data_IF_461751042204
#
_entry.id   IF_461751042204
#
_cell.length_a   1.000
_cell.length_b   1.000
_cell.length_c   1.000
_cell.angle_alpha   90.00
_cell.angle_beta   90.00
_cell.angle_gamma   90.00
#
_symmetry.space_group_name_H-M   'P 1'
#
loop_
_entity.id
_entity.type
_entity.pdbx_description
1 polymer ?
#
# COMPACT_ATOMS: atom_id res chain seq x y z
N UNK A 1 -28.03 -5.38 3.45
CA UNK A 1 -27.91 -4.34 3.62
C UNK A 1 -25.95 -3.78 2.99
N UNK A 2 -25.84 -2.85 2.06
CA UNK A 2 -24.36 -3.16 1.72
C UNK A 2 -23.80 -2.41 2.99
N UNK A 3 -22.71 -2.95 3.71
CA UNK A 3 -21.95 -2.15 4.31
C UNK A 3 -21.29 -1.09 3.86
N UNK A 4 -21.58 0.25 4.07
CA UNK A 4 -21.33 1.28 2.93
C UNK A 4 -19.77 1.37 3.96
N UNK A 5 -18.60 1.31 3.07
CA UNK A 5 -17.32 1.15 3.22
C UNK A 5 -16.90 2.33 4.04
N UNK A 6 -15.53 2.60 4.99
CA UNK A 6 -15.49 3.63 5.86
C UNK A 6 -14.57 4.51 5.56
N UNK A 7 -14.33 3.85 4.19
CA UNK A 7 -13.64 4.64 3.03
C UNK A 7 -13.98 6.08 2.94
N UNK A 8 -13.59 6.92 2.79
CA UNK A 8 -13.71 7.77 1.83
C UNK A 8 -13.22 7.98 0.26
N UNK A 9 -14.81 7.88 -0.12
CA UNK A 9 -14.54 7.48 -2.38
C UNK A 9 -14.71 8.62 -2.94
N UNK A 10 -14.20 8.87 -3.86
CA UNK A 10 -14.43 9.53 -4.73
C UNK A 10 -14.86 8.57 -6.34
N UNK A 11 -14.86 9.33 -7.71
CA UNK A 11 -15.19 8.84 -8.76
C UNK A 11 -13.25 9.02 -9.10
N UNK A 12 -13.41 7.64 -9.87
CA UNK A 12 -12.02 7.59 -9.92
C UNK A 12 -11.27 8.44 -10.96
N UNK A 13 -11.90 8.65 -12.10
CA UNK A 13 -12.36 9.33 -13.11
C UNK A 13 -12.11 11.10 -12.96
N UNK A 14 -12.59 11.46 -11.48
CA UNK A 14 -12.14 12.81 -11.00
C UNK A 14 -11.03 13.09 -10.31
N UNK A 15 -10.53 12.13 -9.53
CA UNK A 15 -9.51 11.97 -8.67
C UNK A 15 -8.37 11.73 -9.72
N UNK A 16 -7.52 10.82 -10.56
CA UNK A 16 -7.11 10.24 -11.00
C UNK A 16 -6.23 11.93 -11.99
N UNK A 17 -7.27 12.55 -12.97
CA UNK A 17 -6.98 13.97 -13.73
C UNK A 17 -6.06 14.72 -12.66
N UNK A 18 -6.33 14.62 -11.18
CA UNK A 18 -5.15 15.66 -10.37
C UNK A 18 -4.26 14.79 -9.97
N UNK A 19 -3.88 13.82 -9.72
CA UNK A 19 -2.99 12.59 -9.47
C UNK A 19 -1.33 13.32 -10.64
N UNK A 20 -0.30 13.13 -9.83
CA UNK A 20 0.89 13.18 -11.09
C UNK A 20 0.80 12.09 -12.04
N UNK A 21 1.79 12.34 -12.87
CA UNK A 21 1.18 11.39 -14.30
C UNK A 21 2.63 10.58 -14.49
N UNK A 22 3.81 11.26 -13.62
CA UNK A 22 5.20 10.71 -13.63
C UNK A 22 5.95 10.62 -12.22
N UNK A 23 6.86 9.61 -12.04
CA UNK A 23 7.71 10.21 -11.03
C UNK A 23 7.04 9.13 -9.71
N UNK A 24 7.57 9.29 -8.68
CA UNK A 24 7.30 8.24 -7.00
C UNK A 24 7.11 9.02 -6.37
N UNK A 25 5.48 8.82 -6.26
CA UNK A 25 4.70 9.26 -5.35
C UNK A 25 4.05 8.42 -4.52
N UNK A 26 3.87 8.45 -3.31
CA UNK A 26 2.97 7.49 -2.24
C UNK A 26 1.85 7.95 -2.78
N UNK A 27 0.62 7.44 -3.10
CA UNK A 27 -0.78 8.24 -3.24
C UNK A 27 -1.50 7.04 -1.96
N UNK A 28 -2.17 7.90 -0.85
CA UNK A 28 -2.92 7.03 -0.35
C UNK A 28 -4.22 7.85 0.25
N UNK A 29 -5.04 7.31 1.25
CA UNK A 29 -5.94 7.63 2.27
C UNK A 29 -5.58 8.40 3.42
N UNK A 30 -5.49 9.34 3.85
CA UNK A 30 -4.63 10.08 4.98
C UNK A 30 -5.47 10.90 5.58
N UNK A 31 -5.19 11.29 7.35
CA UNK A 31 -5.56 12.28 7.84
C UNK A 31 -4.60 12.76 8.60
N UNK A 32 -5.10 13.56 9.76
CA UNK A 32 -4.02 14.26 10.42
C UNK A 32 -3.24 13.14 11.37
N UNK A 33 -3.91 12.14 11.99
CA UNK A 33 -3.41 11.15 12.76
C UNK A 33 -3.02 9.85 11.78
N UNK A 34 -3.99 9.46 10.90
CA UNK A 34 -4.39 7.93 10.45
C UNK A 34 -3.62 7.93 8.50
N UNK A 35 -3.26 6.61 7.93
CA UNK A 35 -3.48 6.59 6.87
C UNK A 35 -3.86 4.92 6.57
N UNK A 36 -4.26 4.94 5.32
CA UNK A 36 -4.69 3.46 5.12
C UNK A 36 -3.76 3.14 4.03
N UNK A 37 -3.44 1.42 4.18
CA UNK A 37 -2.88 0.70 3.72
C UNK A 37 -3.71 -0.51 3.20
N UNK A 38 -3.05 -1.04 2.07
CA UNK A 38 -3.88 -2.65 1.69
C UNK A 38 -3.20 -3.82 1.66
N UNK A 39 -4.13 -4.78 1.95
CA UNK A 39 -3.01 -5.91 2.03
C UNK A 39 -4.36 -7.10 1.33
N UNK A 40 -3.93 -7.88 0.85
CA UNK A 40 -4.84 -8.72 0.28
C UNK A 40 -4.35 -10.57 1.18
N UNK A 41 -5.19 -11.23 0.84
CA UNK A 41 -4.82 -12.69 1.84
C UNK A 41 -6.42 -13.52 1.41
N UNK A 42 -5.77 -14.75 1.94
CA UNK A 42 -6.76 -16.11 2.25
C UNK A 42 -7.87 -15.58 3.19
N UNK A 43 -9.32 -15.82 2.84
CA UNK A 43 -10.03 -16.02 3.49
C UNK A 43 -10.03 -16.12 4.98
N UNK A 44 -9.38 -17.62 5.40
CA UNK A 44 -8.95 -17.41 7.08
C UNK A 44 -8.12 -16.98 7.56
N UNK A 45 -7.20 -15.96 6.60
CA UNK A 45 -6.25 -14.76 7.50
C UNK A 45 -7.15 -13.63 7.57
N UNK A 46 -7.88 -13.24 6.58
CA UNK A 46 -8.35 -12.13 6.76
C UNK A 46 -9.63 -11.74 7.46
N UNK A 47 -10.21 -13.09 7.83
CA UNK A 47 -10.95 -12.95 9.24
C UNK A 47 -10.96 -13.15 10.09
N UNK A 48 -9.55 -13.53 10.71
CA UNK A 48 -9.06 -13.89 11.97
C UNK A 48 -8.43 -12.01 11.89
N UNK A 49 -7.80 -11.57 11.02
CA UNK A 49 -7.36 -9.90 10.81
C UNK A 49 -8.93 -9.28 11.56
N UNK A 50 -9.89 -9.47 10.95
CA UNK A 50 -11.62 -8.34 11.04
C UNK A 50 -11.67 -8.49 12.47
N UNK A 51 -11.77 -9.93 12.65
CA UNK A 51 -11.97 -10.35 14.18
C UNK A 51 -11.65 -10.00 15.21
N UNK A 52 -10.16 -9.79 15.22
CA UNK A 52 -9.54 -9.62 16.04
C UNK A 52 -8.55 -8.07 16.42
N UNK A 53 -8.53 -7.96 15.04
CA UNK A 53 -8.28 -6.16 14.62
C UNK A 53 -6.65 -5.90 14.66
N UNK A 54 -6.05 -7.27 14.53
CA UNK A 54 -4.70 -7.63 14.50
C UNK A 54 -4.47 -9.07 13.63
N UNK A 55 -3.62 -8.81 12.91
CA UNK A 55 -2.79 -10.05 12.85
C UNK A 55 -2.21 -10.61 12.88
N UNK A 56 -2.21 -12.22 13.31
CA UNK A 56 -1.50 -12.94 14.29
C UNK A 56 -1.15 -14.50 14.07
N UNK A 57 -0.69 -15.38 14.20
CA UNK A 57 -0.91 -17.04 14.32
C UNK A 57 0.88 -17.82 13.56
N UNK A 58 0.87 -18.69 13.12
CA UNK A 58 2.32 -19.09 12.99
C UNK A 58 2.96 -18.60 11.56
N UNK A 59 2.26 -18.12 10.65
CA UNK A 59 2.70 -17.19 9.62
C UNK A 59 2.53 -15.92 9.47
N UNK A 60 2.45 -15.65 11.15
CA UNK A 60 2.49 -13.82 11.57
C UNK A 60 3.98 -13.53 11.70
N UNK A 61 5.04 -14.57 11.32
CA UNK A 61 6.23 -14.30 11.03
C UNK A 61 7.12 -13.67 9.80
N UNK A 62 6.68 -13.98 9.03
CA UNK A 62 6.92 -14.13 7.19
C UNK A 62 6.71 -12.63 7.05
N UNK A 63 8.09 -11.87 5.86
CA UNK A 63 7.64 -10.79 5.23
C UNK A 63 6.15 -10.44 4.93
N UNK A 64 5.39 -9.14 5.14
CA UNK A 64 4.08 -8.78 4.44
C UNK A 64 4.45 -8.04 3.92
N UNK A 65 3.03 -7.25 2.49
CA UNK A 65 3.83 -6.45 1.75
C UNK A 65 2.16 -5.25 2.01
N UNK A 66 2.79 -4.30 2.31
CA UNK A 66 1.86 -3.13 2.36
C UNK A 66 1.37 -2.52 1.49
N UNK A 67 0.54 -1.90 1.11
CA UNK A 67 0.29 -0.83 -0.08
C UNK A 67 -0.34 0.07 -0.30
N UNK A 68 -0.02 1.87 0.15
CA UNK A 68 -1.25 2.85 0.28
C UNK A 68 -1.99 3.21 -0.64
N UNK A 69 -1.43 2.48 -2.09
CA UNK A 69 -2.52 2.57 -3.47
C UNK A 69 -3.43 1.56 -3.79
N UNK A 70 -4.60 2.07 -3.82
CA UNK A 70 -5.35 0.99 -3.97
C UNK A 70 -5.38 0.63 -5.33
N UNK A 71 -5.62 1.10 -6.58
CA UNK A 71 -5.14 0.89 -7.74
C UNK A 71 -3.97 -0.26 -8.49
N UNK A 72 -2.64 0.37 -7.02
CA UNK A 72 -1.70 -1.08 -7.42
C UNK A 72 -1.76 -2.06 -6.39
N UNK A 73 -2.73 -2.13 -5.31
CA UNK A 73 -3.14 -3.39 -4.67
C UNK A 73 -4.01 -4.39 -5.60
N UNK A 74 -4.90 -3.35 -6.52
CA UNK A 74 -6.08 -4.01 -7.20
C UNK A 74 -5.41 -5.12 -8.26
N UNK A 75 -4.56 -4.48 -8.71
CA UNK A 75 -3.63 -5.07 -10.08
C UNK A 75 -3.06 -6.04 -9.33
N UNK A 76 -2.56 -6.21 -8.02
CA UNK A 76 -1.58 -7.09 -7.58
C UNK A 76 -2.53 -8.38 -6.97
N UNK A 77 -3.71 -8.09 -6.69
CA UNK A 77 -4.80 -9.10 -5.93
C UNK A 77 -5.49 -9.54 -7.81
N UNK A 78 -5.83 -9.03 -8.70
CA UNK A 78 -6.50 -8.79 -9.51
C UNK A 78 -7.89 -8.99 -9.08
N UNK A 79 -8.34 -7.73 -8.54
CA UNK A 79 -9.26 -7.35 -7.69
C UNK A 79 -10.31 -8.55 -7.11
N UNK A 80 -9.47 -9.42 -6.31
CA UNK A 80 -9.30 -9.95 -5.07
C UNK A 80 -9.60 -11.58 -6.18
N UNK A 81 -9.08 -11.91 -7.29
CA UNK A 81 -9.58 -13.11 -8.30
C UNK A 81 -8.58 -14.27 -7.73
N UNK A 82 -7.36 -13.95 -7.27
CA UNK A 82 -6.09 -14.34 -7.40
C UNK A 82 -6.07 -15.45 -5.94
N UNK A 83 -6.25 -16.51 -6.32
CA UNK A 83 -5.46 -17.72 -4.93
C UNK A 83 -4.76 -17.25 -4.19
N UNK A 84 -5.09 -17.05 -3.12
CA UNK A 84 -4.10 -16.70 -1.79
C UNK A 84 -4.75 -15.08 -1.46
N UNK A 85 -5.11 -14.24 -2.08
CA UNK A 85 -5.47 -13.21 -2.36
C UNK A 85 -7.14 -12.99 -2.63
N UNK A 86 -7.79 -13.27 -2.30
CA UNK A 86 -9.34 -13.53 -2.27
C UNK A 86 -9.95 -12.46 -1.48
N UNK A 87 -9.17 -11.98 -0.28
CA UNK A 87 -10.15 -10.89 0.56
C UNK A 87 -8.78 -9.65 0.60
N UNK A 88 -9.65 -8.30 0.32
CA UNK A 88 -9.18 -7.24 0.49
C UNK A 88 -9.23 -6.47 1.64
N UNK A 89 -8.15 -6.07 2.42
CA UNK A 89 -8.16 -5.49 3.90
C UNK A 89 -7.85 -3.83 3.57
N UNK A 90 -8.61 -3.54 3.60
CA UNK A 90 -8.16 -1.53 4.04
C UNK A 90 -8.03 -1.37 5.56
N UNK A 91 -6.60 -1.43 6.03
CA UNK A 91 -6.11 -1.54 7.24
C UNK A 91 -5.62 0.53 7.65
N UNK A 92 -6.25 0.78 8.48
CA UNK A 92 -6.09 2.05 9.10
C UNK A 92 -4.79 1.78 10.18
N UNK A 93 -4.17 2.43 9.47
CA UNK A 93 -2.70 2.13 10.71
C UNK A 93 -2.01 4.04 11.28
N UNK A 94 -1.83 4.17 12.59
CA UNK A 94 -1.19 5.76 12.66
C UNK A 94 -0.21 5.82 11.78
N UNK A 95 -0.16 7.52 11.86
CA UNK A 95 0.99 8.24 10.55
C UNK A 95 2.56 8.18 11.11
N UNK A 96 2.15 7.90 12.54
CA UNK A 96 3.92 7.69 13.40
C UNK A 96 4.29 6.35 12.98
N UNK A 97 3.18 5.14 13.12
CA UNK A 97 3.95 3.77 12.67
C UNK A 97 4.35 3.97 10.61
N UNK A 98 3.31 4.22 10.29
CA UNK A 98 3.94 4.42 8.53
C UNK A 98 4.71 5.41 8.39
N UNK A 99 4.96 6.50 9.02
CA UNK A 99 6.58 7.28 8.84
C UNK A 99 7.61 6.21 9.51
N UNK A 100 7.73 5.26 10.59
CA UNK A 100 8.70 5.06 11.35
C UNK A 100 8.86 3.85 10.22
N UNK A 101 7.95 3.23 9.54
CA UNK A 101 8.00 1.83 8.83
C UNK A 101 9.20 2.69 7.24
N UNK A 102 8.65 3.91 7.27
CA UNK A 102 9.34 4.41 5.79
C UNK A 102 11.12 5.18 6.16
N UNK A 103 10.84 5.04 7.33
CA UNK A 103 11.83 5.87 8.17
C UNK A 103 13.07 4.90 8.09
N UNK A 104 12.74 4.07 8.25
CA UNK A 104 13.47 2.24 8.22
C UNK A 104 13.77 1.50 7.09
N UNK A 105 13.06 1.94 6.05
CA UNK A 105 12.81 1.25 4.96
C UNK A 105 14.02 1.33 3.71
N UNK A 106 14.63 0.13 3.00
CA UNK A 106 15.91 0.11 2.18
C UNK A 106 14.85 -0.13 0.84
N UNK A 107 15.43 0.16 0.24
CA UNK A 107 15.42 0.32 -1.54
C UNK A 107 16.09 -1.20 -1.83
N UNK A 108 15.13 -1.95 -2.63
CA UNK A 108 15.47 -3.20 -3.07
C UNK A 108 16.19 -3.45 -4.41
N UNK A 109 16.52 -2.23 -4.71
CA UNK A 109 17.24 -1.85 -6.29
C UNK A 109 18.47 -1.26 -5.77
N UNK A 110 19.78 -1.71 -5.83
CA UNK A 110 20.35 -0.52 -5.69
C UNK A 110 20.62 0.66 -6.56
N UNK A 111 20.19 0.52 -7.56
CA UNK A 111 20.20 1.98 -8.71
C UNK A 111 19.72 2.91 -8.16
N UNK A 112 18.23 2.15 -7.42
CA UNK A 112 17.57 3.21 -6.95
C UNK A 112 18.52 3.98 -5.38
N UNK A 113 19.16 3.69 -5.04
CA UNK A 113 19.64 4.18 -3.63
C UNK A 113 21.43 4.05 -3.51
N UNK A 114 22.08 4.30 -4.93
CA UNK A 114 23.09 4.24 -4.66
C UNK A 114 24.06 5.51 -4.54
N UNK A 115 23.40 6.56 -4.73
CA UNK A 115 23.99 7.54 -3.80
C UNK A 115 23.82 7.45 -2.01
N UNK A 116 22.80 6.56 -1.40
CA UNK A 116 22.80 6.82 -0.32
C UNK A 116 23.86 5.87 0.06
N UNK A 117 24.56 4.78 -0.60
CA UNK A 117 25.30 3.94 0.18
C UNK A 117 26.78 3.68 -0.41
N UNK A 118 27.74 3.69 0.50
CA UNK A 118 28.90 3.86 0.00
C UNK A 118 29.39 2.63 -1.22
N UNK A 119 28.81 1.57 -1.30
CA UNK A 119 29.16 0.25 -1.71
C UNK A 119 27.55 -0.07 -2.42
N UNK A 120 27.73 -1.39 -3.61
CA UNK A 120 26.59 -1.88 -3.38
C UNK A 120 26.45 -3.48 -2.44
N UNK A 121 27.73 -3.63 -1.61
CA UNK A 121 27.95 -4.78 -0.76
C UNK A 121 27.25 -3.66 1.01
N UNK A 122 27.51 -2.78 1.25
CA UNK A 122 26.86 -2.02 1.67
C UNK A 122 25.67 -2.19 2.24
N UNK A 123 25.08 -1.58 0.79
CA UNK A 123 23.96 -2.10 0.56
C UNK A 123 22.81 -3.66 0.41
N UNK A 124 23.64 -4.67 0.22
CA UNK A 124 23.15 -5.97 0.44
C UNK A 124 22.83 -6.17 1.71
N UNK A 125 24.09 -5.79 2.31
CA UNK A 125 24.14 -6.21 3.96
C UNK A 125 23.29 -5.65 4.58
N UNK A 126 22.68 -4.21 4.52
CA UNK A 126 21.62 -3.32 4.68
C UNK A 126 20.41 -3.98 4.96
N UNK A 127 20.56 -4.39 3.37
CA UNK A 127 18.81 -4.78 2.59
C UNK A 127 18.73 -6.10 3.32
N UNK A 128 19.75 -7.10 3.64
CA UNK A 128 19.44 -8.43 4.21
C UNK A 128 19.50 -8.23 5.79
N UNK A 129 19.93 -7.18 6.66
CA UNK A 129 19.73 -6.68 7.86
C UNK A 129 18.67 -6.07 8.34
N UNK A 130 17.52 -5.49 7.31
CA UNK A 130 16.44 -4.76 7.66
C UNK A 130 15.69 -5.57 7.86
N UNK A 131 14.59 -5.16 8.70
CA UNK A 131 13.29 -5.40 8.56
C UNK A 131 12.02 -4.64 7.96
N UNK A 132 12.56 -3.59 6.98
CA UNK A 132 11.44 -2.52 6.24
C UNK A 132 12.19 -3.16 4.83
N UNK A 133 11.48 -3.57 4.14
CA UNK A 133 11.93 -3.40 2.75
C UNK A 133 11.29 -2.66 1.56
N UNK A 134 11.87 -1.69 0.72
CA UNK A 134 10.68 -0.78 0.03
C UNK A 134 11.26 -1.21 -1.47
N UNK A 135 9.88 -1.36 -2.13
CA UNK A 135 10.31 -1.39 -4.09
C UNK A 135 9.18 -0.33 -4.25
N UNK A 136 9.98 0.34 -5.24
CA UNK A 136 9.39 1.07 -6.41
C UNK A 136 8.77 0.26 -7.70
N UNK A 137 7.29 -0.14 -8.01
CA UNK A 137 7.37 -0.51 -9.12
C UNK A 137 6.08 0.19 -10.13
N UNK A 138 6.04 -0.18 -11.23
CA UNK A 138 5.37 1.01 -11.97
C UNK A 138 3.42 0.82 -11.91
N UNK A 139 3.37 1.97 -11.89
CA UNK A 139 1.55 2.01 -11.17
C UNK A 139 1.22 1.49 -12.38
N UNK A 140 -0.49 1.33 -12.21
CA UNK A 140 -1.18 0.76 -12.81
C UNK A 140 -2.91 1.50 -12.91
N UNK A 141 -3.34 1.57 -14.26
CA UNK A 141 -5.07 2.15 -14.20
C UNK A 141 -5.36 0.82 -13.60
N UNK A 142 -7.04 1.41 -13.41
CA UNK A 142 -8.27 0.39 -13.22
C UNK A 142 -8.07 -1.00 -14.08
N UNK A 143 -8.12 -1.33 -14.96
CA UNK A 143 -7.73 -2.00 -16.36
C UNK A 143 -6.44 -2.56 -16.15
N UNK A 144 -5.29 -2.25 -15.34
CA UNK A 144 -4.02 -2.97 -15.65
C UNK A 144 -3.30 -2.33 -16.52
N UNK A 145 -3.16 -0.89 -16.79
CA UNK A 145 -1.84 -0.52 -18.07
C UNK A 145 -1.13 0.31 -17.08
N UNK A 146 0.19 -0.07 -17.60
CA UNK A 146 1.29 0.37 -16.94
C UNK A 146 1.20 1.74 -16.81
N UNK A 147 1.67 3.14 -15.80
CA UNK A 147 1.71 4.38 -15.50
C UNK A 147 3.17 5.03 -15.69
N UNK A 148 3.35 5.50 -15.74
CA UNK A 148 4.65 6.41 -16.30
C UNK A 148 5.37 6.64 -14.44
N UNK A 149 3.72 7.00 -13.56
CA UNK A 149 4.35 6.80 -12.14
C UNK A 149 4.35 5.73 -11.45
N UNK A 150 5.28 5.33 -10.24
CA UNK A 150 5.60 4.48 -10.14
C UNK A 150 4.43 4.77 -8.43
N UNK A 151 4.27 3.30 -8.08
CA UNK A 151 3.64 3.18 -6.84
C UNK A 151 4.38 2.17 -5.42
N UNK A 152 4.23 2.83 -4.87
CA UNK A 152 5.18 1.81 -3.61
C UNK A 152 4.42 0.78 -2.86
N UNK A 153 5.36 -0.27 -2.58
CA UNK A 153 5.45 -1.60 -1.84
C UNK A 153 6.18 -1.26 -0.67
N UNK A 154 5.94 -1.70 0.78
CA UNK A 154 6.53 -1.63 1.95
C UNK A 154 6.20 -3.13 2.51
N UNK A 155 7.51 -3.98 2.46
CA UNK A 155 7.80 -5.39 3.05
C UNK A 155 7.97 -5.00 4.49
N UNK A 156 7.43 -5.60 5.62
CA UNK A 156 7.98 -5.23 6.60
C UNK A 156 7.71 -6.89 7.25
N UNK A 157 8.57 -6.93 8.56
CA UNK A 157 9.03 -8.43 8.66
C UNK A 157 9.26 -8.09 10.24
N UNK A 158 10.02 -8.86 11.18
CA UNK A 158 10.55 -9.08 12.52
C UNK A 158 9.70 -8.66 13.47
N UNK A 159 10.19 -7.34 14.08
CA UNK A 159 9.68 -6.35 15.15
C UNK A 159 9.06 -5.11 14.66
N UNK A 160 9.44 -5.09 13.57
CA UNK A 160 8.42 -3.93 12.65
C UNK A 160 6.92 -4.29 12.53
N UNK A 161 6.98 -5.54 11.84
CA UNK A 161 5.74 -6.68 11.85
C UNK A 161 5.02 -6.78 13.64
N UNK A 162 5.57 -6.67 14.05
CA UNK A 162 4.65 -7.01 15.77
C UNK A 162 4.03 -6.00 15.85
N UNK A 163 5.44 -4.67 16.14
CA UNK A 163 4.64 -3.04 16.23
C UNK A 163 3.60 -2.84 15.32
N UNK A 164 3.63 -3.36 14.15
CA UNK A 164 2.49 -3.07 12.79
C UNK A 164 0.96 -3.63 13.23
N UNK A 165 1.20 -4.57 14.20
CA UNK A 165 -0.09 -5.34 14.69
C UNK A 165 -0.46 -4.87 15.82
N UNK A 166 0.46 -5.04 16.49
CA UNK A 166 -0.16 -4.49 17.80
C UNK A 166 -0.18 -3.51 18.74
N UNK A 167 0.77 -2.53 17.78
CA UNK A 167 0.88 -1.12 18.35
C UNK A 167 -0.25 0.29 17.21
N UNK A 168 0.32 -0.08 15.92
CA UNK A 168 0.03 0.96 14.73
C UNK A 168 -1.51 0.70 14.02
N UNK A 169 -1.94 -0.37 14.57
CA UNK A 169 -3.34 -0.81 13.58
C UNK A 169 -4.19 0.10 14.27
N UNK A 170 -4.98 0.66 13.86
CA UNK A 170 -6.34 1.27 14.58
C UNK A 170 -7.62 0.48 14.18
N UNK A 171 -7.62 -0.08 12.87
CA UNK A 171 -8.78 -0.76 12.41
C UNK A 171 -8.80 -1.80 10.87
N UNK A 172 -9.01 -2.73 10.86
CA UNK A 172 -8.88 -3.33 9.96
C UNK A 172 -10.80 -4.05 9.02
N UNK A 173 -10.71 -3.34 8.07
CA UNK A 173 -12.10 -3.45 7.35
C UNK A 173 -12.04 -4.31 6.04
N UNK A 174 -12.97 -5.15 6.14
CA UNK A 174 -13.07 -6.29 5.13
C UNK A 174 -13.80 -5.36 3.99
N UNK A 175 -12.93 -4.65 2.86
CA UNK A 175 -13.68 -4.36 1.82
C UNK A 175 -13.73 -5.31 0.61
N UNK A 176 -13.99 -6.31 0.98
CA UNK A 176 -13.75 -7.24 -0.42
C UNK A 176 -15.38 -6.77 -1.49
N UNK A 177 -16.67 -6.64 -0.89
CA UNK A 177 -17.54 -6.56 -1.75
C UNK A 177 -17.54 -5.50 -2.16
N UNK A 178 -17.62 -4.34 -1.22
CA UNK A 178 -17.31 -3.35 -2.26
C UNK A 178 -15.61 -3.08 -3.45
N UNK A 179 -15.10 -4.19 -3.26
CA UNK A 179 -14.02 -4.02 -4.17
C UNK A 179 -14.52 -5.21 -5.75
N UNK A 180 -15.66 -6.42 -5.70
CA UNK A 180 -16.46 -6.72 -6.41
C UNK A 180 -17.34 -6.37 -6.91
N UNK A 181 -17.65 -5.05 -6.26
CA UNK A 181 -18.72 -4.09 -6.95
C UNK A 181 -17.97 -3.26 -7.81
N UNK A 182 -17.07 -2.12 -7.62
CA UNK A 182 -16.22 -1.54 -8.49
C UNK A 182 -15.62 -2.41 -9.65
N UNK A 183 -15.27 -3.47 -9.63
CA UNK A 183 -14.65 -4.92 -10.48
C UNK A 183 -15.88 -5.32 -11.33
N UNK A 184 -17.12 -4.97 -11.38
CA UNK A 184 -17.88 -5.28 -12.69
C UNK A 184 -17.85 -3.83 -13.26
N UNK A 185 -17.93 -2.79 -12.90
CA UNK A 185 -18.34 -1.51 -13.59
C UNK A 185 -16.58 -1.52 -14.62
N UNK A 186 -15.58 -1.91 -13.96
CA UNK A 186 -14.22 -2.36 -14.45
C UNK A 186 -14.10 -3.29 -15.96
N UNK A 187 -14.85 -4.46 -15.41
CA UNK A 187 -14.79 -5.15 -16.52
C UNK A 187 -16.25 -5.41 -17.80
N UNK A 188 -17.01 -4.24 -17.24
CA UNK A 188 -18.18 -3.49 -18.33
C UNK A 188 -17.03 -2.23 -19.05
N UNK A 189 -16.33 -2.13 -19.06
CA UNK A 189 -16.27 -0.55 -19.36
C UNK A 189 -16.26 0.58 -19.11
N UNK A 190 -17.32 0.91 -17.81
CA UNK A 190 -17.73 1.54 -17.41
C UNK A 190 -17.05 2.30 -16.10
N UNK A 191 -15.97 2.50 -16.20
CA UNK A 191 -14.50 3.49 -15.53
C UNK A 191 -14.76 4.70 -15.11
N UNK A 192 -16.20 5.72 -15.81
CA UNK A 192 -16.58 7.16 -15.11
C UNK A 192 -17.59 6.48 -13.66
N UNK A 193 -18.08 5.06 -13.61
CA UNK A 193 -19.07 4.54 -12.31
C UNK A 193 -17.75 4.18 -11.51
N UNK A 194 -16.81 3.90 -11.79
CA UNK A 194 -15.65 3.23 -10.51
C UNK A 194 -15.51 4.28 -9.29
N UNK A 195 -15.83 3.89 -8.48
CA UNK A 195 -15.63 4.68 -7.29
C UNK A 195 -14.50 3.91 -6.76
N UNK A 196 -13.37 5.09 -5.91
CA UNK A 196 -12.28 4.77 -5.15
C UNK A 196 -12.02 5.00 -4.19
N UNK A 197 -11.39 4.66 -2.81
CA UNK A 197 -10.99 5.22 -2.02
C UNK A 197 -10.08 6.87 -2.78
N UNK A 198 -10.20 8.10 -2.21
CA UNK A 198 -9.56 9.06 -2.44
C UNK A 198 -8.63 9.68 -1.47
N UNK A 199 -7.28 9.23 -3.04
CA UNK A 199 -6.35 9.56 -2.35
C UNK A 199 -5.64 10.45 -3.30
N UNK A 200 -5.00 11.07 -2.52
CA UNK A 200 -3.71 12.36 -2.85
C UNK A 200 -2.21 11.86 -2.60
N UNK A 201 -1.66 12.84 -2.82
CA UNK A 201 0.11 12.58 -2.74
C UNK A 201 0.59 12.96 -1.04
N UNK A 202 1.14 11.65 -0.09
CA UNK A 202 1.51 11.91 0.93
C UNK A 202 2.66 12.19 1.09
N UNK A 203 3.16 13.73 1.40
CA UNK A 203 4.36 14.19 1.90
C UNK A 203 4.97 13.88 2.61
N UNK A 204 6.13 13.68 2.49
CA UNK A 204 6.52 13.13 4.12
C UNK A 204 8.67 14.50 3.69
N UNK A 205 8.87 14.67 5.18
CA UNK A 205 9.97 15.48 5.34
C UNK A 205 10.82 15.38 3.98
N UNK A 206 12.01 16.12 3.77
CA UNK A 206 13.03 16.55 2.66
C UNK A 206 13.85 14.87 2.64
N UNK A 207 14.64 15.12 4.01
CA UNK A 207 15.60 14.16 4.20
C UNK A 207 14.62 12.89 4.21
N UNK A 208 13.61 12.34 4.40
CA UNK A 208 12.67 11.06 4.10
C UNK A 208 12.42 10.59 2.56
N UNK A 209 12.37 11.90 2.14
CA UNK A 209 11.54 11.73 0.51
C UNK A 209 13.39 11.47 -0.06
N UNK A 210 14.49 12.35 -0.03
CA UNK A 210 15.38 11.51 -0.13
C UNK A 210 15.94 10.49 0.00
N UNK A 211 15.64 9.92 0.75
CA UNK A 211 15.98 8.40 1.41
C UNK A 211 15.57 7.64 0.49
N UNK A 212 14.01 7.48 0.82
CA UNK A 212 13.08 6.99 -0.14
C UNK A 212 12.79 6.83 -1.67
N UNK A 213 13.92 8.20 -1.93
CA UNK A 213 13.96 8.47 -3.46
C UNK A 213 12.43 8.80 -4.09
N UNK A 214 11.91 9.29 -3.45
CA UNK A 214 10.55 10.10 -3.68
C UNK A 214 10.58 11.60 -4.67
N UNK A 215 9.77 11.66 -5.47
CA UNK A 215 9.98 12.76 -6.28
C UNK A 215 9.26 14.06 -5.44
N UNK A 216 9.55 15.73 -6.12
CA UNK A 216 9.01 16.51 -5.34
C UNK A 216 7.51 16.25 -6.41
N UNK A 217 6.82 17.16 -5.85
CA UNK A 217 5.51 17.44 -6.21
C UNK A 217 5.51 19.40 -6.50
N UNK A 218 5.66 19.07 -7.65
CA UNK A 218 5.53 20.49 -8.73
C UNK A 218 4.09 21.12 -8.16
#
# INVERSE_FOLDING_TARGET
>A
MSSLTSLNIELYEIQSKKWPTFGRHIMAQYDESTIIVYQAFKPSIAQYAVENQKFGGPSFSWMTWIKPNFAWMMYRSGWATKTNQERILAIKITLQGFNTILSNAIASSYEQVRNTFVSKDDWNLALKTSDVRLQWDPDHDLIGRKLNRRAIQLGIRGKFLEQYSNEWIQSIEDITEFVKEQHKFVVEEKLDQVMTPFEIVYNVPKDLRERIGLDSVE
#
